data_IF_971308361150
#
_entry.id   IF_971308361150
#
_cell.length_a   1.000
_cell.length_b   1.000
_cell.length_c   1.000
_cell.angle_alpha   90.00
_cell.angle_beta   90.00
_cell.angle_gamma   90.00
#
_symmetry.space_group_name_H-M   'P 1'
#
loop_
_entity.id
_entity.type
_entity.pdbx_description
1 polymer ?
#
# COMPACT_ATOMS: atom_id res chain seq x y z
N UNK A 1 -43.34 10.05 37.87
CA UNK A 1 -44.16 8.72 37.42
C UNK A 1 -43.11 8.28 36.35
N UNK A 2 -42.65 6.94 36.30
CA UNK A 2 -41.35 6.23 35.77
C UNK A 2 -42.01 5.94 34.59
N UNK A 3 -41.92 5.68 33.33
CA UNK A 3 -42.21 4.68 32.60
C UNK A 3 -40.69 3.97 31.85
N UNK A 4 -40.83 2.57 32.37
CA UNK A 4 -40.00 1.07 32.06
C UNK A 4 -39.65 1.02 30.69
N UNK A 5 -38.86 1.65 30.03
CA UNK A 5 -38.46 0.93 28.48
C UNK A 5 -38.31 -0.73 28.58
N UNK A 6 -38.46 -1.77 28.23
CA UNK A 6 -38.34 -2.91 27.74
C UNK A 6 -37.77 -2.47 26.67
N UNK A 7 -36.61 -3.08 26.80
CA UNK A 7 -35.66 -3.60 25.53
C UNK A 7 -36.10 -4.73 25.09
N UNK A 8 -36.89 -4.66 24.22
CA UNK A 8 -37.27 -5.99 23.08
C UNK A 8 -36.47 -6.35 22.42
N UNK A 9 -35.30 -7.27 22.61
CA UNK A 9 -34.31 -8.13 22.23
C UNK A 9 -34.99 -9.20 21.11
N UNK A 10 -34.30 -8.75 19.76
CA UNK A 10 -35.05 -9.49 18.24
C UNK A 10 -34.83 -10.52 18.62
N UNK A 11 -36.27 -11.30 18.34
CA UNK A 11 -36.17 -12.99 18.23
C UNK A 11 -35.44 -13.73 17.32
N UNK A 12 -34.91 -13.25 15.81
CA UNK A 12 -33.63 -13.69 15.45
C UNK A 12 -32.70 -13.99 15.97
N UNK A 13 -32.00 -13.03 17.45
CA UNK A 13 -30.88 -12.87 17.63
C UNK A 13 -31.23 -14.50 18.76
N UNK A 14 -31.98 -15.10 19.09
CA UNK A 14 -32.55 -16.23 19.82
C UNK A 14 -32.35 -17.31 19.39
N UNK A 15 -32.31 -17.22 18.20
CA UNK A 15 -32.76 -18.34 17.11
C UNK A 15 -30.67 -18.99 16.73
N UNK A 16 -29.80 -17.95 16.91
CA UNK A 16 -28.43 -18.76 16.88
C UNK A 16 -28.12 -19.24 18.02
N UNK A 17 -28.53 -19.00 19.22
CA UNK A 17 -28.23 -19.61 20.17
C UNK A 17 -28.31 -21.34 20.42
N UNK A 18 -29.61 -21.51 19.90
CA UNK A 18 -30.21 -22.82 20.44
C UNK A 18 -30.03 -23.99 19.57
N UNK A 19 -29.29 -23.71 18.13
CA UNK A 19 -29.06 -24.97 17.32
C UNK A 19 -28.15 -25.78 17.66
N UNK A 20 -28.12 -27.08 17.63
CA UNK A 20 -26.99 -28.09 17.81
C UNK A 20 -26.10 -27.82 17.01
N UNK A 21 -24.67 -27.54 16.92
CA UNK A 21 -23.62 -27.30 16.20
C UNK A 21 -23.11 -28.77 16.19
N UNK A 22 -23.36 -29.52 15.24
CA UNK A 22 -23.02 -31.19 14.42
C UNK A 22 -21.38 -30.44 14.63
N UNK A 23 -20.28 -31.14 15.24
CA UNK A 23 -18.88 -31.32 14.85
C UNK A 23 -18.78 -32.73 14.20
N UNK A 24 -17.95 -31.52 12.45
CA UNK A 24 -17.18 -32.09 11.54
C UNK A 24 -16.42 -33.76 11.82
N UNK A 25 -16.17 -34.08 13.12
CA UNK A 25 -15.27 -35.15 13.40
C UNK A 25 -16.76 -36.47 14.04
N UNK A 26 -17.93 -35.76 14.02
CA UNK A 26 -18.55 -37.31 14.85
C UNK A 26 -19.22 -37.72 13.02
N UNK A 27 -18.85 -36.85 11.99
CA UNK A 27 -19.33 -37.72 10.66
C UNK A 27 -18.64 -38.59 9.73
N UNK A 28 -17.44 -38.78 10.42
CA UNK A 28 -16.29 -39.69 9.62
C UNK A 28 -16.48 -40.86 11.02
N UNK A 29 -17.08 -41.45 11.90
CA UNK A 29 -16.72 -42.81 12.44
C UNK A 29 -17.63 -43.63 12.17
N UNK A 30 -18.41 -43.39 10.99
CA UNK A 30 -19.77 -44.33 10.16
C UNK A 30 -19.47 -45.02 8.96
N UNK A 31 -17.96 -44.89 8.29
CA UNK A 31 -17.93 -45.37 6.89
C UNK A 31 -17.14 -46.93 7.47
N UNK A 32 -17.45 -47.92 6.96
CA UNK A 32 -16.03 -48.82 7.28
C UNK A 32 -15.15 -49.12 6.55
N UNK A 33 -14.07 -49.99 7.02
CA UNK A 33 -13.27 -50.62 6.27
C UNK A 33 -13.41 -50.76 5.07
N UNK A 34 -13.34 -51.18 3.56
CA UNK A 34 -13.13 -52.00 2.40
C UNK A 34 -13.32 -51.12 1.11
N UNK A 35 -11.83 -51.31 0.48
CA UNK A 35 -12.37 -51.14 -0.90
C UNK A 35 -11.46 -49.48 -1.44
N UNK A 36 -10.11 -49.47 -1.35
CA UNK A 36 -9.89 -48.73 -2.06
C UNK A 36 -8.01 -48.84 -1.68
N UNK A 37 -7.36 -49.58 -2.31
CA UNK A 37 -6.11 -49.79 -2.61
C UNK A 37 -5.66 -49.59 -3.99
N UNK A 38 -6.45 -48.84 -4.85
CA UNK A 38 -5.87 -48.86 -6.09
C UNK A 38 -6.20 -47.49 -7.27
N UNK A 39 -6.14 -46.05 -6.19
CA UNK A 39 -5.95 -45.13 -6.56
C UNK A 39 -5.59 -43.93 -6.23
N UNK A 40 -3.95 -44.49 -5.59
CA UNK A 40 -2.74 -43.72 -4.88
C UNK A 40 -2.52 -43.80 -6.26
N UNK A 41 -1.96 -44.05 -6.88
CA UNK A 41 -0.66 -44.08 -8.24
C UNK A 41 -0.56 -43.32 -9.07
N UNK A 42 -1.91 -42.32 -9.50
CA UNK A 42 -1.94 -41.23 -10.82
C UNK A 42 -1.91 -39.71 -10.55
N UNK A 43 -1.15 -39.41 -9.69
CA UNK A 43 -1.25 -37.85 -9.55
C UNK A 43 0.18 -37.31 -8.53
N UNK A 44 1.27 -37.97 -9.34
CA UNK A 44 2.58 -37.31 -9.53
C UNK A 44 2.46 -36.02 -9.64
N UNK A 45 1.80 -34.73 -9.06
CA UNK A 45 2.01 -33.40 -9.17
C UNK A 45 3.76 -32.69 -9.44
N UNK A 46 4.31 -33.68 -9.96
CA UNK A 46 5.39 -32.97 -10.27
C UNK A 46 5.66 -31.35 -10.81
N UNK A 47 5.63 -30.10 -9.74
CA UNK A 47 5.74 -28.85 -9.61
C UNK A 47 6.60 -28.82 -10.74
N UNK A 48 5.81 -28.83 -12.47
CA UNK A 48 6.92 -28.10 -13.55
C UNK A 48 6.38 -26.67 -13.16
N UNK A 49 7.42 -25.93 -13.00
CA UNK A 49 7.10 -24.21 -13.05
C UNK A 49 6.66 -24.77 -14.58
N UNK A 50 5.17 -23.74 -14.36
CA UNK A 50 4.49 -23.72 -15.75
C UNK A 50 5.32 -22.71 -16.59
N UNK A 51 5.91 -22.99 -17.91
CA UNK A 51 6.56 -22.73 -18.55
C UNK A 51 5.98 -20.69 -18.41
N UNK A 52 6.98 -19.49 -18.59
CA UNK A 52 6.21 -18.08 -18.62
C UNK A 52 5.19 -18.41 -20.02
N UNK A 53 4.67 -17.83 -20.17
CA UNK A 53 3.70 -17.62 -21.58
C UNK A 53 4.63 -17.15 -22.57
N UNK A 54 4.39 -18.02 -23.95
CA UNK A 54 5.59 -17.52 -25.05
C UNK A 54 5.17 -15.78 -25.01
N UNK A 55 6.54 -14.96 -25.41
CA UNK A 55 6.78 -13.81 -25.75
C UNK A 55 5.61 -13.09 -25.77
N UNK A 56 4.57 -13.59 -26.97
CA UNK A 56 3.70 -12.64 -27.84
C UNK A 56 2.42 -13.27 -27.17
N UNK A 57 2.08 -13.42 -26.07
CA UNK A 57 1.08 -14.58 -25.57
C UNK A 57 0.11 -12.72 -24.88
N UNK A 58 0.63 -11.90 -24.71
CA UNK A 58 0.56 -10.64 -23.89
C UNK A 58 -0.43 -9.73 -24.97
N UNK A 59 0.67 -9.82 -25.83
CA UNK A 59 0.24 -9.27 -27.17
C UNK A 59 -0.79 -9.56 -28.04
N UNK A 60 -0.82 -10.88 -28.24
CA UNK A 60 -1.86 -11.19 -28.86
C UNK A 60 -3.34 -11.29 -28.10
N UNK A 61 -3.24 -11.38 -26.01
CA UNK A 61 -4.09 -10.83 -25.29
C UNK A 61 -4.86 -9.37 -25.91
N UNK A 62 -4.10 -8.44 -25.84
CA UNK A 62 -4.38 -7.00 -26.15
C UNK A 62 -4.85 -6.65 -27.14
N UNK A 63 -4.25 -7.35 -28.70
CA UNK A 63 -4.70 -7.17 -29.73
C UNK A 63 -6.31 -7.46 -30.13
N UNK A 64 -6.94 -8.30 -29.09
CA UNK A 64 -8.11 -8.79 -28.95
C UNK A 64 -8.88 -7.99 -28.23
N UNK A 65 -8.21 -6.85 -27.26
CA UNK A 65 -9.05 -6.19 -26.65
C UNK A 65 -10.09 -4.69 -27.30
N UNK A 66 -10.64 -4.52 -26.72
CA UNK A 66 -11.65 -3.40 -27.17
C UNK A 66 -12.10 -2.83 -26.04
N UNK A 67 -12.23 -1.09 -26.15
CA UNK A 67 -12.85 -0.20 -24.88
C UNK A 67 -14.53 -0.52 -24.64
N UNK A 68 -15.00 -0.96 -23.39
CA UNK A 68 -15.51 -1.00 -23.57
C UNK A 68 -16.61 0.52 -22.54
N UNK A 69 -15.98 1.65 -22.73
CA UNK A 69 -16.49 2.48 -21.95
C UNK A 69 -16.99 3.01 -20.58
N UNK A 70 -16.34 1.64 -19.74
CA UNK A 70 -16.72 1.42 -18.41
C UNK A 70 -14.94 0.79 -17.48
N UNK A 71 -15.09 1.44 -16.32
CA UNK A 71 -13.75 1.34 -15.57
C UNK A 71 -14.16 1.01 -13.75
N UNK A 72 -14.28 -0.53 -13.39
CA UNK A 72 -14.00 -0.26 -12.18
C UNK A 72 -12.79 -0.46 -11.37
N UNK A 73 -12.74 0.58 -10.57
CA UNK A 73 -11.26 1.00 -10.18
C UNK A 73 -11.44 1.03 -8.37
N UNK A 74 -10.82 -0.12 -8.03
CA UNK A 74 -10.61 0.05 -6.43
C UNK A 74 -9.48 0.37 -5.79
N UNK A 75 -9.58 1.64 -5.20
CA UNK A 75 -8.04 2.52 -4.56
C UNK A 75 -8.29 2.56 -2.85
N UNK A 76 -7.04 3.40 -2.66
CA UNK A 76 -7.18 4.16 -0.57
C UNK A 76 -8.08 5.13 -0.78
N UNK A 77 -8.63 5.32 0.17
CA UNK A 77 -9.37 6.51 0.70
C UNK A 77 -8.08 7.80 0.39
N UNK A 78 -8.52 8.68 -0.04
CA UNK A 78 -7.77 10.17 -0.15
C UNK A 78 -6.66 9.82 -0.71
N UNK A 79 -7.10 9.22 -1.92
CA UNK A 79 -5.60 9.26 -3.17
C UNK A 79 -5.92 9.52 -4.37
N UNK A 80 -7.18 10.20 -4.89
CA UNK A 80 -7.33 10.91 -5.94
C UNK A 80 -8.13 11.97 -5.40
N UNK A 81 -7.36 12.85 -6.49
CA UNK A 81 -8.41 14.79 -6.45
C UNK A 81 -9.13 14.62 -6.22
N UNK A 82 -10.38 14.66 -5.32
CA UNK A 82 -11.83 15.21 -5.54
C UNK A 82 -12.51 16.23 -5.39
N UNK A 83 -11.53 17.01 -5.35
CA UNK A 83 -12.11 18.79 -5.74
C UNK A 83 -10.95 18.92 -7.14
N UNK A 84 -11.71 19.63 -7.79
CA UNK A 84 -11.42 20.44 -9.20
C UNK A 84 -10.01 20.59 -9.18
N UNK A 85 -9.39 20.76 -9.22
CA UNK A 85 -8.02 21.31 -9.68
C UNK A 85 -7.84 22.18 -11.22
N UNK A 86 -8.08 23.38 -11.51
CA UNK A 86 -8.47 24.05 -12.96
C UNK A 86 -9.80 23.43 -13.81
N UNK A 87 -10.78 23.49 -12.81
CA UNK A 87 -12.24 23.10 -13.09
C UNK A 87 -12.61 21.45 -13.24
N UNK A 88 -11.56 20.64 -13.62
CA UNK A 88 -12.17 19.07 -13.17
C UNK A 88 -11.46 18.15 -12.62
N UNK A 89 -11.39 16.96 -11.97
CA UNK A 89 -11.08 16.13 -11.60
C UNK A 89 -10.23 15.32 -12.57
N UNK A 90 -9.31 14.67 -11.74
CA UNK A 90 -8.55 13.20 -12.79
C UNK A 90 -9.67 12.42 -13.53
N UNK A 91 -10.32 11.98 -12.78
CA UNK A 91 -11.70 11.17 -13.56
C UNK A 91 -12.66 12.01 -14.41
N UNK A 92 -12.69 13.43 -13.94
CA UNK A 92 -13.53 13.89 -15.09
C UNK A 92 -12.52 14.41 -16.30
N UNK A 93 -11.18 14.99 -16.04
CA UNK A 93 -10.08 14.54 -17.74
C UNK A 93 -10.07 13.43 -18.29
N UNK A 94 -10.41 12.17 -17.54
CA UNK A 94 -10.20 11.22 -17.94
C UNK A 94 -11.27 10.36 -18.74
N UNK A 95 -12.52 10.87 -18.48
CA UNK A 95 -13.71 10.81 -18.49
C UNK A 95 -14.02 11.50 -20.15
N UNK A 96 -13.72 12.72 -20.36
CA UNK A 96 -13.72 13.73 -21.38
C UNK A 96 -12.79 13.49 -22.08
N UNK A 97 -11.68 12.91 -22.35
CA UNK A 97 -10.43 12.45 -23.04
C UNK A 97 -10.67 11.19 -23.80
N UNK A 98 -11.77 10.21 -23.29
CA UNK A 98 -11.13 8.96 -23.91
C UNK A 98 -13.22 8.35 -23.53
N UNK A 99 -14.28 9.00 -23.29
CA UNK A 99 -15.89 8.38 -22.94
C UNK A 99 -15.46 7.68 -22.25
N UNK A 100 -14.97 6.62 -21.48
CA UNK A 100 -14.60 5.88 -20.30
C UNK A 100 -15.16 6.69 -19.00
N UNK A 101 -16.32 5.84 -18.59
CA UNK A 101 -17.23 6.16 -17.23
C UNK A 101 -16.27 5.28 -16.04
N UNK A 102 -15.41 6.00 -15.38
CA UNK A 102 -14.93 5.21 -13.80
C UNK A 102 -15.69 5.90 -13.20
N UNK A 103 -16.25 4.31 -12.30
CA UNK A 103 -16.71 3.97 -11.07
C UNK A 103 -15.81 3.28 -10.17
N UNK A 104 -14.83 4.69 -9.47
CA UNK A 104 -14.19 4.47 -8.20
C UNK A 104 -14.64 4.57 -7.09
N UNK A 105 -14.35 3.56 -6.53
CA UNK A 105 -14.37 3.38 -4.78
C UNK A 105 -13.14 2.95 -4.16
N UNK A 106 -12.87 3.88 -2.97
CA UNK A 106 -12.29 4.34 -1.66
C UNK A 106 -12.84 2.35 -1.25
N UNK A 107 -12.28 1.11 -1.52
CA UNK A 107 -12.01 -0.09 -0.65
C UNK A 107 -10.90 -0.65 -0.15
N UNK A 108 -10.01 -0.22 -0.41
CA UNK A 108 -8.54 -0.98 0.09
C UNK A 108 -8.43 0.35 1.57
N UNK A 109 -8.62 -0.53 2.49
CA UNK A 109 -8.28 0.59 4.10
C UNK A 109 -7.05 -0.49 4.12
N UNK A 110 -6.39 -1.95 4.28
CA UNK A 110 -5.22 -2.09 3.90
C UNK A 110 -5.09 -3.37 3.40
N UNK A 111 -3.79 -3.89 2.75
CA UNK A 111 -3.75 -5.16 1.68
C UNK A 111 -4.55 -6.19 2.22
N UNK A 112 -4.02 -6.78 3.16
CA UNK A 112 -4.88 -8.21 3.73
C UNK A 112 -5.80 -8.56 3.35
N UNK A 113 -7.09 -7.30 4.12
CA UNK A 113 -8.34 -7.49 4.13
C UNK A 113 -8.71 -7.55 2.62
N UNK A 114 -8.31 -6.32 1.58
CA UNK A 114 -8.28 -6.31 0.64
C UNK A 114 -8.46 -7.11 -0.19
N UNK A 115 -7.21 -7.79 -0.31
CA UNK A 115 -6.87 -9.07 -1.07
C UNK A 115 -7.94 -10.76 -0.43
N UNK A 116 -7.90 -10.50 0.77
CA UNK A 116 -8.75 -11.67 1.37
C UNK A 116 -10.08 -11.68 0.71
N UNK A 117 -10.73 -10.50 0.26
CA UNK A 117 -11.68 -10.43 -0.18
C UNK A 117 -11.75 -11.18 -1.24
N UNK A 118 -10.77 -10.50 -2.33
CA UNK A 118 -10.98 -10.70 -3.90
C UNK A 118 -10.35 -12.56 -4.09
N UNK A 119 -9.22 -12.75 -3.11
CA UNK A 119 -8.32 -13.92 -3.76
C UNK A 119 -9.29 -15.45 -3.87
N UNK A 120 -10.51 -15.40 -3.29
CA UNK A 120 -11.52 -16.61 -3.73
C UNK A 120 -11.85 -16.42 -5.42
N UNK A 121 -11.86 -15.20 -5.75
CA UNK A 121 -12.39 -15.21 -7.20
C UNK A 121 -11.28 -15.40 -7.79
N UNK A 122 -9.84 -14.85 -7.53
CA UNK A 122 -9.04 -15.19 -7.95
C UNK A 122 -8.26 -16.59 -8.59
N UNK A 123 -8.53 -16.96 -7.10
CA UNK A 123 -8.31 -18.59 -7.45
C UNK A 123 -8.91 -19.28 -7.87
N UNK A 124 -10.12 -19.55 -8.47
CA UNK A 124 -11.49 -19.91 -8.67
C UNK A 124 -11.26 -19.37 -10.57
N UNK A 125 -10.32 -18.18 -10.71
CA UNK A 125 -10.18 -18.29 -12.12
C UNK A 125 -11.66 -16.88 -12.85
N UNK A 126 -12.08 -16.01 -11.64
CA UNK A 126 -13.33 -15.93 -11.64
C UNK A 126 -12.88 -13.86 -11.96
N UNK A 127 -13.80 -13.35 -12.11
CA UNK A 127 -14.02 -11.78 -11.90
C UNK A 127 -14.01 -11.59 -10.63
N UNK A 128 -13.16 -10.21 -10.47
CA UNK A 128 -13.22 -9.82 -8.71
C UNK A 128 -14.46 -8.78 -9.01
N UNK A 129 -14.83 -8.21 -9.64
CA UNK A 129 -15.43 -7.37 -10.28
C UNK A 129 -14.97 -5.78 -10.03
N UNK A 130 -13.56 -5.61 -10.28
CA UNK A 130 -12.31 -5.01 -10.03
C UNK A 130 -11.58 -4.98 -11.58
N UNK A 131 -11.09 -3.73 -12.83
CA UNK A 131 -10.89 -3.93 -13.61
C UNK A 131 -9.08 -3.17 -13.73
N UNK A 132 -9.02 -2.48 -12.64
CA UNK A 132 -7.93 -1.67 -11.79
C UNK A 132 -7.86 -1.46 -10.53
N UNK A 133 -6.78 -1.84 -9.64
CA UNK A 133 -6.90 -1.56 -8.28
C UNK A 133 -4.84 -1.36 -8.08
N UNK A 134 -5.22 -0.43 -6.85
CA UNK A 134 -3.84 -0.04 -6.49
C UNK A 134 -3.15 -1.26 -5.26
N UNK A 135 -2.49 -1.62 -5.31
CA UNK A 135 -1.25 -2.81 -4.51
C UNK A 135 -0.09 -2.31 -4.08
N UNK A 136 0.34 -2.25 -2.96
CA UNK A 136 1.82 -1.98 -2.20
C UNK A 136 2.63 -2.72 -2.74
N UNK A 137 4.19 -2.98 -2.80
CA UNK A 137 4.74 -3.52 -2.84
C UNK A 137 5.48 -4.49 -1.55
N UNK A 138 6.48 -5.29 -1.77
CA UNK A 138 6.74 -5.56 0.03
C UNK A 138 5.95 -6.64 0.23
N UNK A 139 5.51 -7.84 -0.82
CA UNK A 139 4.97 -9.16 -0.49
C UNK A 139 3.47 -9.03 -1.02
N UNK A 140 2.63 -7.90 -1.12
CA UNK A 140 1.72 -7.76 -1.84
C UNK A 140 1.59 -8.23 -3.24
N UNK A 141 1.75 -7.16 -4.13
CA UNK A 141 2.14 -7.03 -5.11
C UNK A 141 2.80 -8.26 -5.86
N UNK A 142 3.80 -8.94 -5.33
CA UNK A 142 4.79 -10.00 -5.57
C UNK A 142 4.14 -11.49 -5.13
N UNK A 143 3.14 -11.33 -4.52
CA UNK A 143 2.27 -12.51 -4.09
C UNK A 143 1.33 -12.92 -5.31
N UNK A 144 0.83 -11.66 -5.93
CA UNK A 144 -0.31 -11.77 -7.41
C UNK A 144 0.33 -12.15 -8.44
N UNK A 145 1.78 -11.53 -8.65
CA UNK A 145 2.30 -11.68 -9.47
C UNK A 145 2.60 -13.18 -9.75
N UNK A 146 3.24 -13.60 -8.37
CA UNK A 146 3.63 -15.08 -8.01
C UNK A 146 2.48 -16.35 -8.53
N UNK A 147 1.69 -15.88 -8.25
CA UNK A 147 0.35 -16.32 -8.26
C UNK A 147 -0.66 -16.80 -9.39
N UNK A 148 -0.17 -15.71 -10.56
CA UNK A 148 -0.47 -15.44 -11.58
C UNK A 148 -1.91 -15.04 -11.48
N UNK A 149 -1.79 -14.46 -11.05
CA UNK A 149 -3.37 -12.99 -10.51
C UNK A 149 -3.41 -12.05 -11.25
N UNK A 150 -2.56 -11.50 -11.95
CA UNK A 150 -2.46 -10.08 -12.77
C UNK A 150 -2.40 -10.79 -14.07
N UNK A 151 -2.81 -9.80 -14.65
CA UNK A 151 -2.82 -9.30 -16.29
C UNK A 151 -1.79 -9.24 -16.73
N UNK A 152 -1.01 -9.76 -17.67
CA UNK A 152 0.38 -9.29 -17.81
C UNK A 152 0.26 -8.21 -18.81
N UNK A 153 1.02 -6.87 -18.68
CA UNK A 153 0.75 -5.71 -19.66
C UNK A 153 1.85 -5.79 -20.80
N UNK A 154 1.38 -5.00 -21.94
CA UNK A 154 1.75 -4.92 -23.16
C UNK A 154 2.64 -3.20 -22.64
N UNK A 155 3.49 -3.10 -22.39
CA UNK A 155 4.47 -2.08 -21.63
C UNK A 155 4.24 -0.93 -23.08
N UNK A 156 4.54 -1.32 -24.50
CA UNK A 156 4.59 -0.61 -25.28
C UNK A 156 2.75 -0.15 -25.78
N UNK A 157 1.72 -0.38 -25.36
CA UNK A 157 1.07 0.43 -25.04
C UNK A 157 0.56 1.13 -24.02
N UNK A 158 2.18 1.91 -23.36
CA UNK A 158 2.02 2.58 -22.47
C UNK A 158 2.84 3.93 -22.53
N UNK A 159 2.93 4.72 -23.73
CA UNK A 159 3.62 5.64 -24.30
C UNK A 159 4.12 6.64 -23.31
N UNK A 160 3.25 7.39 -22.65
CA UNK A 160 3.29 8.52 -21.56
C UNK A 160 4.33 7.58 -20.69
N UNK A 161 3.96 6.63 -19.73
CA UNK A 161 4.55 5.63 -18.51
C UNK A 161 6.03 5.35 -19.36
N UNK A 162 6.18 5.01 -20.27
CA UNK A 162 7.49 5.03 -21.01
C UNK A 162 8.45 6.48 -21.52
N UNK A 163 7.70 7.52 -21.31
CA UNK A 163 8.50 8.46 -21.36
C UNK A 163 8.43 9.61 -20.42
N UNK A 164 7.41 9.37 -19.35
CA UNK A 164 7.57 10.42 -18.52
C UNK A 164 7.80 9.38 -17.00
N UNK A 165 7.99 7.88 -16.81
CA UNK A 165 8.18 7.47 -15.79
C UNK A 165 9.24 7.91 -15.39
N UNK A 166 10.37 7.98 -14.08
CA UNK A 166 10.92 8.14 -13.79
C UNK A 166 11.87 6.74 -13.61
N UNK A 167 13.06 6.89 -13.81
CA UNK A 167 14.02 6.01 -13.50
C UNK A 167 13.54 4.65 -12.92
N UNK A 168 13.86 5.34 -11.43
CA UNK A 168 13.12 4.36 -10.25
C UNK A 168 12.22 3.43 -9.75
N UNK A 169 10.94 3.94 -11.37
CA UNK A 169 9.75 2.82 -11.46
C UNK A 169 9.96 2.19 -11.93
N UNK A 170 10.71 2.67 -13.29
CA UNK A 170 10.95 1.59 -14.36
C UNK A 170 11.52 0.18 -13.90
N UNK A 171 11.16 -1.12 -14.49
CA UNK A 171 12.12 -1.71 -13.75
C UNK A 171 11.91 -2.60 -12.31
N UNK A 172 11.03 -2.32 -11.53
CA UNK A 172 11.19 -2.63 -10.06
C UNK A 172 11.90 -4.28 -10.07
N UNK A 173 12.28 -4.37 -8.96
CA UNK A 173 13.19 -5.80 -8.58
C UNK A 173 11.82 -6.50 -8.15
N UNK A 174 10.39 -6.24 -7.52
CA UNK A 174 9.78 -6.98 -7.92
C UNK A 174 8.61 -7.34 -9.05
N UNK A 175 8.69 -5.90 -10.05
CA UNK A 175 8.12 -6.96 -11.23
C UNK A 175 9.13 -6.53 -12.58
N UNK A 176 9.95 -7.32 -12.72
CA UNK A 176 11.17 -7.00 -13.40
C UNK A 176 10.34 -6.55 -15.00
N UNK A 177 10.57 -5.77 -15.80
CA UNK A 177 10.00 -5.12 -17.00
C UNK A 177 8.95 -4.75 -16.90
N UNK A 178 8.13 -4.53 -15.92
CA UNK A 178 6.96 -3.90 -15.61
C UNK A 178 5.80 -4.29 -16.17
N UNK A 179 5.92 -5.83 -16.35
CA UNK A 179 5.45 -6.70 -17.01
C UNK A 179 3.65 -6.63 -16.20
N UNK A 180 3.52 -6.40 -15.08
CA UNK A 180 2.42 -6.87 -14.43
C UNK A 180 1.70 -5.71 -13.58
N UNK A 181 2.68 -4.15 -13.43
CA UNK A 181 2.48 -3.26 -12.78
C UNK A 181 3.01 -2.23 -13.37
N UNK A 182 2.63 -0.99 -12.62
CA UNK A 182 3.26 0.84 -12.73
C UNK A 182 2.77 0.99 -11.83
N UNK A 183 3.75 2.10 -11.34
CA UNK A 183 3.48 2.85 -10.23
C UNK A 183 2.54 3.80 -10.12
N UNK A 184 1.57 3.80 -9.24
CA UNK A 184 0.55 5.15 -8.73
C UNK A 184 1.22 6.05 -8.23
N UNK A 185 1.52 6.11 -7.16
CA UNK A 185 2.61 6.97 -6.33
C UNK A 185 3.64 5.90 -4.97
N UNK A 186 4.40 6.21 -4.58
CA UNK A 186 5.18 5.95 -3.76
C UNK A 186 5.92 7.01 -2.41
N UNK A 187 5.88 6.16 -1.75
CA UNK A 187 6.25 7.24 -0.10
C UNK A 187 7.20 6.85 0.40
N UNK A 188 7.58 7.11 2.22
CA UNK A 188 9.01 6.91 2.61
C UNK A 188 8.38 6.23 4.25
N UNK A 189 8.55 5.01 4.77
CA UNK A 189 7.92 4.91 5.75
C UNK A 189 9.42 5.48 6.30
N UNK A 190 9.41 6.45 7.35
CA UNK A 190 10.61 6.73 8.72
C UNK A 190 9.73 7.19 9.92
N UNK A 191 10.18 8.10 10.37
CA UNK A 191 9.44 8.77 11.78
C UNK A 191 8.52 10.33 11.63
N UNK A 192 7.78 10.14 11.97
CA UNK A 192 6.72 11.06 12.33
C UNK A 192 6.99 11.86 14.10
N UNK A 193 7.21 13.30 14.09
CA UNK A 193 7.27 12.95 15.73
C UNK A 193 6.63 14.55 16.27
N UNK A 194 6.22 15.02 17.06
CA UNK A 194 5.94 16.28 17.30
C UNK A 194 7.21 17.08 18.19
N UNK A 195 8.01 18.09 17.57
CA UNK A 195 9.09 18.50 18.18
C UNK A 195 8.80 19.45 19.34
N UNK A 196 8.03 20.11 19.32
CA UNK A 196 7.51 20.75 21.25
C UNK A 196 7.55 19.64 22.23
N UNK A 197 6.81 18.16 22.06
CA UNK A 197 6.73 17.59 23.11
C UNK A 197 7.79 16.60 23.16
N UNK A 198 8.71 16.18 22.17
CA UNK A 198 9.77 15.53 22.12
C UNK A 198 11.23 16.73 22.69
N UNK A 199 10.64 17.38 22.73
CA UNK A 199 11.78 18.85 23.43
C UNK A 199 12.99 18.80 22.36
N UNK A 200 13.72 18.08 21.31
CA UNK A 200 14.20 18.09 21.08
C UNK A 200 14.05 17.73 19.42
N UNK A 201 15.30 17.76 18.28
CA UNK A 201 15.02 16.91 16.87
C UNK A 201 15.14 16.22 17.36
N UNK A 202 14.36 14.51 16.33
CA UNK A 202 14.64 13.29 16.00
C UNK A 202 15.64 13.09 14.85
N UNK A 203 16.81 12.37 14.92
CA UNK A 203 17.64 12.31 13.62
C UNK A 203 18.24 10.75 13.37
N UNK A 204 17.59 10.09 14.57
CA UNK A 204 18.00 8.45 14.66
C UNK A 204 16.95 7.53 14.57
N UNK A 205 17.32 6.66 14.28
CA UNK A 205 16.18 5.28 14.63
C UNK A 205 16.15 5.16 16.00
N UNK A 206 17.41 4.85 16.44
CA UNK A 206 17.24 4.56 18.22
C UNK A 206 16.78 5.35 19.14
N UNK A 207 16.05 6.72 18.46
CA UNK A 207 15.48 7.91 19.10
C UNK A 207 13.71 7.22 19.30
N UNK A 208 13.35 6.22 18.95
CA UNK A 208 11.88 5.32 19.30
C UNK A 208 12.25 4.39 20.22
N UNK A 209 13.84 3.90 20.70
CA UNK A 209 14.07 3.54 21.49
C UNK A 209 14.67 3.97 23.08
N UNK A 210 14.56 5.76 23.12
CA UNK A 210 15.02 6.45 24.28
C UNK A 210 13.88 6.44 25.13
N UNK A 211 14.56 5.95 26.40
CA UNK A 211 13.79 5.94 27.43
C UNK A 211 12.69 7.15 27.92
N UNK A 212 13.31 8.06 27.69
CA UNK A 212 12.52 9.81 27.75
C UNK A 212 11.54 9.60 26.95
N UNK A 213 11.29 8.88 25.80
CA UNK A 213 9.65 8.70 25.49
C UNK A 213 8.74 7.64 25.84
N UNK A 214 9.17 7.28 26.63
CA UNK A 214 8.50 5.81 27.80
C UNK A 214 6.84 5.79 27.57
N UNK A 215 6.16 5.32 26.59
CA UNK A 215 4.80 5.38 26.58
C UNK A 215 4.38 6.28 25.65
N UNK A 216 5.05 7.10 25.06
CA UNK A 216 4.92 8.28 24.05
C UNK A 216 5.24 7.59 22.83
N UNK A 217 5.81 6.52 22.12
CA UNK A 217 6.16 5.80 20.83
C UNK A 217 5.10 4.98 20.10
N UNK A 218 4.87 5.36 19.09
CA UNK A 218 3.94 4.32 17.91
C UNK A 218 4.82 3.80 17.37
N UNK A 219 4.78 2.32 16.84
CA UNK A 219 5.09 1.56 16.03
C UNK A 219 4.08 0.94 14.85
N UNK A 220 4.17 1.01 13.86
CA UNK A 220 2.99 0.05 12.75
C UNK A 220 3.36 -1.42 13.29
N UNK A 221 2.01 -1.84 13.14
CA UNK A 221 1.55 -3.67 13.64
C UNK A 221 1.33 -4.36 12.64
N UNK A 222 2.43 -3.74 11.44
CA UNK A 222 2.60 -4.94 10.46
C UNK A 222 3.49 -5.42 9.88
N UNK A 223 3.81 -6.69 9.28
CA UNK A 223 4.81 -7.64 8.81
C UNK A 223 5.97 -7.11 7.65
N UNK A 224 5.63 -5.86 7.50
CA UNK A 224 6.31 -5.22 6.21
C UNK A 224 6.91 -4.25 6.52
N UNK A 225 6.51 -3.31 6.88
CA UNK A 225 6.89 -2.02 7.30
C UNK A 225 7.89 -2.34 8.40
N UNK A 226 7.24 -2.33 9.73
CA UNK A 226 7.86 -2.50 10.74
C UNK A 226 9.01 -3.62 11.09
N UNK A 227 9.48 -4.58 10.70
CA UNK A 227 10.62 -5.72 10.09
C UNK A 227 11.75 -4.84 9.35
N UNK A 228 10.87 -4.31 8.54
CA UNK A 228 12.25 -3.71 7.44
C UNK A 228 12.54 -2.33 7.69
N UNK A 229 11.72 -1.52 8.78
CA UNK A 229 12.65 -0.17 9.26
C UNK A 229 13.09 -0.46 10.39
N UNK A 230 12.71 -1.48 11.32
CA UNK A 230 13.85 -2.09 12.19
C UNK A 230 15.23 -2.70 11.73
N UNK A 231 15.40 -3.18 10.58
CA UNK A 231 16.39 -4.17 9.98
C UNK A 231 17.33 -2.31 9.46
N UNK A 232 16.86 -1.59 8.94
CA UNK A 232 17.02 -0.60 8.75
C UNK A 232 18.01 0.23 9.65
N UNK A 233 17.16 1.12 10.95
CA UNK A 233 17.50 0.93 11.59
C UNK A 233 19.20 0.59 12.89
N UNK A 234 19.55 -0.88 12.65
CA UNK A 234 20.31 -1.71 12.76
C UNK A 234 21.69 -1.49 12.13
N UNK A 235 21.27 -0.51 10.72
CA UNK A 235 22.14 -0.87 9.63
C UNK A 235 22.28 -1.97 8.70
N UNK A 236 21.28 -2.90 8.63
CA UNK A 236 21.26 -3.67 7.76
C UNK A 236 20.29 -3.39 6.39
N UNK A 237 20.49 -3.61 5.26
CA UNK A 237 19.89 -3.60 4.09
C UNK A 237 19.02 -4.26 3.86
N UNK A 238 17.60 -4.20 4.17
CA UNK A 238 16.37 -5.60 4.03
C UNK A 238 16.24 -5.99 2.72
N UNK A 239 16.97 -5.77 1.38
CA UNK A 239 17.13 -6.45 0.17
C UNK A 239 17.94 -7.39 0.29
N UNK A 240 18.56 -7.70 0.89
CA UNK A 240 20.32 -8.15 1.17
C UNK A 240 20.02 -8.68 2.80
N UNK A 241 19.50 -9.27 3.52
CA UNK A 241 18.78 -9.52 4.61
C UNK A 241 18.97 -10.84 4.79
N UNK A 242 19.38 -11.16 6.00
CA UNK A 242 19.13 -13.36 6.15
C UNK A 242 18.14 -13.32 7.38
N UNK A 243 17.96 -14.35 7.14
CA UNK A 243 17.39 -14.79 8.42
C UNK A 243 17.59 -14.68 10.25
N UNK A 244 19.31 -14.33 10.01
CA UNK A 244 19.57 -14.36 10.82
C UNK A 244 19.55 -12.63 12.01
N UNK A 245 19.70 -11.92 10.56
CA UNK A 245 18.94 -10.67 10.76
C UNK A 245 17.88 -10.30 11.09
N UNK A 246 17.05 -11.19 10.36
CA UNK A 246 15.68 -11.06 10.98
C UNK A 246 15.37 -11.16 12.45
N UNK A 247 16.07 -12.46 12.78
CA UNK A 247 16.02 -12.70 14.58
C UNK A 247 16.43 -11.35 15.25
N UNK A 248 17.69 -11.27 14.90
CA UNK A 248 18.04 -10.04 15.22
C UNK A 248 16.96 -8.55 15.56
N UNK A 249 16.36 -8.11 14.30
CA UNK A 249 15.62 -7.42 14.38
C UNK A 249 14.16 -7.35 15.03
N UNK A 250 14.07 -8.88 15.24
CA UNK A 250 12.65 -9.31 16.11
C UNK A 250 13.26 -9.44 17.41
N UNK A 251 14.17 -9.40 17.78
CA UNK A 251 14.91 -9.27 19.71
C UNK A 251 15.07 -7.93 19.90
N UNK A 252 15.67 -6.96 18.94
CA UNK A 252 14.95 -5.30 18.99
C UNK A 252 14.19 -5.15 19.43
N UNK A 253 12.94 -5.24 18.72
CA UNK A 253 11.56 -5.11 18.65
C UNK A 253 11.20 -5.78 19.94
N UNK A 254 11.14 -6.77 20.05
CA UNK A 254 10.88 -7.10 21.42
C UNK A 254 11.41 -6.24 22.68
N UNK A 255 12.63 -6.05 22.82
CA UNK A 255 13.48 -5.27 23.80
C UNK A 255 12.76 -3.79 23.77
N UNK A 256 12.40 -2.96 22.93
CA UNK A 256 10.97 -2.05 22.78
C UNK A 256 9.89 -2.15 23.68
N UNK A 257 9.13 -3.16 23.30
CA UNK A 257 8.00 -3.55 23.98
C UNK A 257 8.59 -4.22 24.68
N UNK A 258 8.99 -4.39 25.75
CA UNK A 258 9.17 -5.19 26.99
C UNK A 258 9.57 -4.30 28.08
N UNK A 259 10.70 -3.10 27.64
CA UNK A 259 11.03 -2.05 28.06
C UNK A 259 10.16 -1.22 28.38
N UNK A 260 8.76 -0.91 27.71
CA UNK A 260 7.37 0.01 27.59
C UNK A 260 7.69 1.13 27.28
N UNK A 261 8.77 1.29 26.33
CA UNK A 261 8.98 2.44 25.79
C UNK A 261 7.78 2.58 24.71
N UNK A 262 7.63 1.65 23.97
CA UNK A 262 6.39 1.18 23.18
C UNK A 262 5.60 1.79 24.25
N UNK A 263 4.18 2.67 23.57
CA UNK A 263 2.50 3.01 23.79
C UNK A 263 2.19 2.31 23.30
N UNK A 264 1.87 1.49 22.38
CA UNK A 264 1.43 0.64 21.23
C UNK A 264 1.90 0.55 20.14
N UNK A 265 1.58 -0.95 19.17
CA UNK A 265 1.57 -0.88 18.07
C UNK A 265 -0.12 -0.26 17.23
N UNK A 266 0.23 0.73 16.13
CA UNK A 266 -0.98 1.29 15.38
C UNK A 266 -1.06 0.72 14.00
N UNK A 267 -2.25 1.22 13.48
CA UNK A 267 -2.20 1.23 12.38
C UNK A 267 -1.84 2.90 11.47
N UNK A 268 -1.83 2.70 10.37
CA UNK A 268 -1.95 4.40 10.13
C UNK A 268 -2.98 5.23 10.16
N UNK A 269 -4.11 5.31 10.72
CA UNK A 269 -4.87 6.08 11.10
C UNK A 269 -5.14 6.45 12.56
N UNK A 270 -4.56 5.39 13.55
CA UNK A 270 -4.13 5.37 15.08
C UNK A 270 -3.01 6.20 15.39
N UNK A 271 -1.91 6.03 14.10
CA UNK A 271 -0.54 6.55 14.38
C UNK A 271 -1.00 8.38 14.17
N UNK A 272 -2.04 8.61 12.97
CA UNK A 272 -2.42 10.23 12.29
C UNK A 272 -3.13 10.65 13.79
N UNK A 273 -4.17 10.07 14.34
CA UNK A 273 -4.68 10.56 14.93
C UNK A 273 -3.68 10.52 16.89
N UNK A 274 -2.50 9.58 16.69
CA UNK A 274 -2.01 9.95 18.21
C UNK A 274 -1.25 11.08 17.86
N UNK A 275 -0.54 11.37 16.92
CA UNK A 275 0.47 11.98 16.85
C UNK A 275 -0.68 13.58 16.61
N UNK A 276 -1.49 13.83 16.24
CA UNK A 276 -2.50 15.26 16.37
C UNK A 276 -2.78 15.42 17.19
N UNK A 277 -3.32 14.19 18.66
CA UNK A 277 -3.64 14.48 19.88
C UNK A 277 -2.41 15.21 21.24
N UNK A 278 -1.28 14.65 20.45
CA UNK A 278 -0.36 14.16 21.21
C UNK A 278 -0.04 13.38 22.39
N UNK A 279 -1.09 12.21 21.88
CA UNK A 279 -0.62 10.66 22.75
C UNK A 279 0.51 10.13 22.19
N UNK A 280 0.80 9.96 21.07
CA UNK A 280 2.42 9.82 20.91
C UNK A 280 3.00 11.69 20.69
N UNK A 281 4.40 10.72 20.92
CA UNK A 281 5.07 12.40 20.46
C UNK A 281 5.82 11.67 19.08
N UNK A 282 6.07 10.81 18.82
CA UNK A 282 7.00 9.98 18.37
C UNK A 282 6.33 8.85 17.62
N UNK A 283 6.56 8.38 16.31
CA UNK A 283 6.00 7.18 15.47
C UNK A 283 6.45 6.94 14.28
N UNK A 284 6.75 5.66 14.07
CA UNK A 284 6.78 5.48 12.67
C UNK A 284 5.59 6.10 11.73
N UNK A 285 5.94 7.02 10.53
CA UNK A 285 4.64 7.24 10.25
C UNK A 285 5.32 7.26 8.08
N UNK A 286 4.23 7.04 7.56
CA UNK A 286 4.41 7.48 6.47
C UNK A 286 4.67 9.36 5.80
N UNK A 287 5.77 9.48 5.03
CA UNK A 287 5.49 10.68 4.36
C UNK A 287 4.91 11.68 4.28
N UNK A 288 3.48 11.68 3.35
CA UNK A 288 2.09 12.22 3.14
C UNK A 288 1.42 11.91 4.20
N UNK A 289 1.60 11.50 5.56
CA UNK A 289 0.55 11.34 6.58
C UNK A 289 0.69 12.33 7.21
N UNK A 290 2.06 12.90 7.29
CA UNK A 290 2.20 14.08 8.32
C UNK A 290 1.85 15.58 7.91
N UNK A 291 2.35 15.39 6.50
CA UNK A 291 1.63 16.49 5.36
C UNK A 291 0.09 16.84 5.86
N UNK A 292 -0.48 15.63 5.75
CA UNK A 292 -2.07 15.71 5.73
C UNK A 292 -2.58 16.09 7.21
N UNK A 293 -1.87 15.85 8.46
CA UNK A 293 -1.87 16.20 9.87
C UNK A 293 -1.35 17.54 9.84
N UNK A 294 -0.70 18.14 9.46
CA UNK A 294 -0.58 19.64 9.75
C UNK A 294 -1.53 20.12 8.89
N UNK A 295 -1.76 19.97 7.76
CA UNK A 295 -2.82 20.39 7.09
C UNK A 295 -4.07 20.47 7.99
N UNK A 296 -4.77 20.01 8.53
CA UNK A 296 -5.62 19.75 9.21
C UNK A 296 -5.40 20.20 10.96
N UNK A 297 -4.59 20.80 11.31
CA UNK A 297 -4.11 21.39 12.48
C UNK A 297 -4.07 22.92 12.24
N UNK A 298 -3.62 22.77 11.39
CA UNK A 298 -3.59 24.49 10.93
C UNK A 298 -5.21 24.24 10.46
N UNK A 299 -6.16 24.05 9.67
CA UNK A 299 -7.67 24.44 9.46
C UNK A 299 -8.06 24.61 10.98
N UNK A 300 -7.83 23.79 12.19
CA UNK A 300 -8.70 23.55 12.92
C UNK A 300 -7.84 25.09 13.98
N UNK A 301 -7.14 25.69 13.30
CA UNK A 301 -6.18 26.93 14.38
C UNK A 301 -5.28 26.43 15.44
N UNK A 302 -4.65 25.55 14.98
CA UNK A 302 -3.75 25.00 15.91
C UNK A 302 -2.19 24.96 15.04
N UNK A 303 -1.13 24.93 15.97
CA UNK A 303 0.22 24.72 14.99
C UNK A 303 0.82 23.81 14.44
N UNK A 304 0.29 23.34 13.10
CA UNK A 304 0.86 22.51 12.41
C UNK A 304 2.54 22.21 12.85
N UNK A 305 2.67 20.93 13.51
CA UNK A 305 3.97 21.03 13.61
C UNK A 305 4.49 19.52 13.66
N UNK A 306 3.91 18.94 13.21
CA UNK A 306 4.43 17.30 12.80
C UNK A 306 5.54 17.63 12.10
N UNK A 307 6.57 17.01 12.33
CA UNK A 307 7.62 17.35 10.91
C UNK A 307 8.34 15.72 10.94
N UNK A 308 8.34 15.24 9.78
CA UNK A 308 8.77 13.75 8.95
C UNK A 308 10.24 14.07 9.19
N UNK A 309 10.91 13.21 9.70
CA UNK A 309 12.45 12.84 9.51
C UNK A 309 12.42 11.38 9.28
N UNK A 310 13.20 11.31 7.41
CA UNK A 310 14.48 10.38 7.32
C UNK A 310 15.64 10.08 8.12
N UNK A 311 16.05 9.21 9.04
CA UNK A 311 16.82 9.26 10.26
C UNK A 311 17.97 8.85 9.42
N UNK A 312 19.32 9.16 10.05
CA UNK A 312 20.37 9.15 9.54
C UNK A 312 20.94 7.41 9.06
N UNK A 313 20.02 6.26 9.75
CA UNK A 313 19.70 5.24 9.17
C UNK A 313 19.17 4.59 7.72
N UNK A 314 18.54 5.90 7.61
CA UNK A 314 17.46 5.49 6.36
C UNK A 314 16.26 5.17 7.02
N UNK A 315 15.50 5.38 5.43
CA UNK A 315 14.23 4.87 5.46
C UNK A 315 13.30 3.62 4.95
N UNK A 316 12.40 3.30 4.72
CA UNK A 316 11.79 2.74 3.71
C UNK A 316 11.42 2.99 2.25
N UNK A 317 11.54 2.84 1.24
CA UNK A 317 10.71 3.54 0.19
C UNK A 317 9.21 2.22 -0.62
N UNK A 318 8.36 2.40 -0.34
CA UNK A 318 7.32 1.57 -0.53
C UNK A 318 6.45 2.85 -2.44
N UNK A 319 5.76 1.39 -2.80
CA UNK A 319 5.14 1.94 -3.92
C UNK A 319 4.09 1.15 -4.24
N UNK A 320 3.27 2.14 -4.30
CA UNK A 320 1.79 1.35 -4.64
C UNK A 320 1.67 1.62 -6.20
N UNK A 321 0.73 0.46 -6.60
CA UNK A 321 1.60 -0.24 -7.90
C UNK A 321 -0.02 -0.67 -8.36
N UNK A 322 -0.39 0.82 -9.82
CA UNK A 322 -1.79 -0.27 -10.75
C UNK A 322 -1.63 -1.49 -11.48
N UNK A 323 -2.12 -2.76 -11.29
CA UNK A 323 -2.25 -3.92 -11.62
C UNK A 323 -3.70 -3.76 -12.14
N UNK A 324 -3.96 -4.98 -12.68
CA UNK A 324 -5.31 -5.61 -13.52
C UNK A 324 -5.35 -7.05 -13.11
N UNK A 325 -6.47 -7.05 -12.24
CA UNK A 325 -6.92 -8.43 -11.77
C UNK A 325 -7.02 -9.24 -13.16
N UNK A 326 -6.16 -10.84 -13.27
CA UNK A 326 -6.97 -11.60 -13.98
C UNK A 326 -8.34 -11.69 -13.91
N UNK A 327 -8.93 -12.17 -15.32
CA UNK A 327 -9.99 -11.72 -15.84
C UNK A 327 -11.58 -10.72 -15.52
N UNK A 328 -10.10 -9.61 -15.28
CA UNK A 328 -10.55 -7.76 -14.89
C UNK A 328 -12.08 -8.00 -17.05
N UNK A 329 -12.85 -7.71 -16.67
CA UNK A 329 -14.10 -7.37 -17.66
C UNK A 329 -13.55 -5.78 -18.63
N UNK A 330 -12.85 -4.87 -18.39
CA UNK A 330 -12.54 -3.75 -18.94
C UNK A 330 -11.17 -3.93 -18.86
N UNK A 331 -10.38 -4.83 -19.55
CA UNK A 331 -8.77 -4.40 -19.24
C UNK A 331 -7.74 -2.96 -20.13
N UNK A 332 -8.28 -3.18 -21.33
CA UNK A 332 -8.45 -2.02 -22.00
C UNK A 332 -8.39 -0.62 -21.51
N UNK A 333 -9.69 -0.77 -21.01
CA UNK A 333 -9.95 1.27 -20.06
C UNK A 333 -8.76 1.21 -18.96
N UNK A 334 -8.85 -0.31 -18.35
CA UNK A 334 -7.78 0.01 -17.02
C UNK A 334 -6.60 0.51 -17.79
N UNK A 335 -5.90 -0.53 -19.11
CA UNK A 335 -4.96 0.10 -19.55
C UNK A 335 -4.40 1.49 -20.12
N UNK A 336 -5.67 1.88 -20.69
CA UNK A 336 -5.76 3.19 -21.05
C UNK A 336 -5.69 4.70 -19.66
N UNK A 337 -6.31 3.79 -18.86
CA UNK A 337 -6.41 4.74 -17.42
C UNK A 337 -4.88 4.90 -16.96
N UNK A 338 -4.31 3.62 -16.78
CA UNK A 338 -3.05 3.34 -16.45
C UNK A 338 -1.92 4.83 -17.03
N UNK A 339 -2.35 4.34 -18.48
CA UNK A 339 -1.11 5.44 -19.24
C UNK A 339 -1.48 7.19 -19.32
N UNK A 340 -2.89 6.87 -18.70
CA UNK A 340 -3.22 8.67 -19.29
C UNK A 340 -2.65 9.36 -17.55
N UNK A 341 -2.51 8.42 -16.63
CA UNK A 341 -2.05 9.24 -15.64
C UNK A 341 -0.85 9.64 -15.07
N UNK A 342 -0.09 9.13 -16.37
CA UNK A 342 1.28 9.67 -16.43
C UNK A 342 1.71 10.55 -17.87
N UNK A 343 0.88 11.42 -17.88
CA UNK A 343 0.60 12.82 -18.79
C UNK A 343 1.12 13.71 -17.45
N UNK A 344 2.20 14.35 -18.09
CA UNK A 344 2.34 15.67 -16.62
C UNK A 344 1.48 16.45 -16.31
N UNK A 345 0.96 16.97 -16.74
CA UNK A 345 0.02 18.04 -16.19
C UNK A 345 -1.93 16.82 -15.66
N UNK A 346 -1.65 15.65 -15.82
CA UNK A 346 -2.70 14.88 -15.22
C UNK A 346 -1.61 14.35 -13.67
N UNK A 347 -0.24 14.36 -14.02
CA UNK A 347 0.12 13.79 -12.61
C UNK A 347 0.87 14.89 -11.83
N UNK A 348 0.60 15.99 -12.47
CA UNK A 348 0.85 17.51 -11.15
C UNK A 348 0.02 17.18 -10.40
N UNK A 349 -1.18 17.33 -11.56
CA UNK A 349 -2.63 17.62 -10.73
C UNK A 349 -2.99 16.86 -9.46
N UNK A 350 -2.34 15.14 -9.89
CA UNK A 350 -2.23 14.31 -8.78
C UNK A 350 -1.06 14.19 -7.35
N UNK A 351 -0.11 14.81 -7.88
CA UNK A 351 0.86 15.05 -6.84
C UNK A 351 0.18 16.67 -6.64
N UNK A 352 -0.01 17.52 -7.12
CA UNK A 352 -0.84 18.62 -5.99
C UNK A 352 -1.46 18.14 -4.78
N UNK A 353 -2.62 16.83 -5.26
CA UNK A 353 -3.54 16.68 -4.22
C UNK A 353 -3.28 15.48 -2.94
N UNK A 354 -2.43 14.57 -3.81
CA UNK A 354 -2.04 13.27 -2.78
C UNK A 354 -0.87 13.53 -2.11
N UNK A 355 -0.27 14.40 -2.31
CA UNK A 355 1.26 14.79 -1.67
C UNK A 355 2.22 13.60 -1.34
N UNK A 356 2.21 12.66 -2.28
CA UNK A 356 3.31 11.42 -1.95
C UNK A 356 4.41 11.56 -3.14
N UNK A 357 4.91 11.01 -3.36
CA UNK A 357 5.85 11.28 -4.44
C UNK A 357 5.77 9.89 -5.73
N UNK A 358 5.28 11.43 -6.53
CA UNK A 358 4.87 10.71 -8.17
C UNK A 358 5.69 10.51 -8.66
N UNK A 359 5.32 9.07 -9.71
CA UNK A 359 5.78 8.45 -10.47
C UNK A 359 6.73 9.25 -11.87
N UNK A 360 6.28 10.12 -11.93
CA UNK A 360 6.36 11.58 -13.09
C UNK A 360 7.31 12.49 -12.77
N UNK A 361 8.43 12.39 -12.02
CA UNK A 361 9.01 13.19 -11.40
C UNK A 361 9.34 14.85 -12.21
N UNK A 362 10.11 14.54 -12.99
CA UNK A 362 10.75 15.37 -13.26
C UNK A 362 9.53 16.83 -14.55
N UNK A 363 9.12 15.71 -15.12
CA UNK A 363 7.52 16.40 -15.75
C UNK A 363 6.42 16.78 -15.29
N UNK A 364 6.22 16.23 -13.84
CA UNK A 364 4.82 16.87 -13.13
C UNK A 364 5.46 17.95 -12.54
N UNK A 365 7.23 18.07 -11.85
CA UNK A 365 7.77 19.46 -11.18
C UNK A 365 7.62 20.63 -12.54
N UNK A 366 7.59 20.28 -13.59
CA UNK A 366 8.24 21.35 -14.44
C UNK A 366 6.71 21.75 -14.75
N UNK A 367 5.26 21.11 -14.77
CA UNK A 367 4.26 21.47 -14.97
C UNK A 367 3.33 22.34 -13.97
N UNK A 368 4.11 21.57 -12.90
CA UNK A 368 3.56 22.92 -11.67
C UNK A 368 4.42 23.94 -11.87
N UNK A 369 5.48 23.99 -11.78
CA UNK A 369 6.00 25.39 -11.88
C UNK A 369 5.76 26.62 -13.09
N UNK A 370 5.11 26.01 -14.29
CA UNK A 370 4.47 26.59 -15.57
C UNK A 370 3.04 26.84 -14.74
N UNK A 371 2.35 26.40 -13.95
CA UNK A 371 1.34 26.87 -13.43
C UNK A 371 1.46 28.33 -12.06
N UNK A 372 2.41 28.02 -11.35
CA UNK A 372 3.03 28.83 -10.42
C UNK A 372 2.02 30.76 -10.95
N UNK A 373 2.74 30.97 -12.01
CA UNK A 373 2.19 32.34 -12.62
C UNK A 373 0.97 32.77 -12.72
N UNK A 374 0.02 31.55 -13.10
CA UNK A 374 -0.91 31.86 -13.12
C UNK A 374 -2.14 31.24 -12.22
N UNK A 375 -1.56 30.47 -11.33
CA UNK A 375 -2.02 30.18 -10.14
C UNK A 375 -3.36 31.15 -9.30
N UNK A 376 -4.10 31.52 -8.73
CA UNK A 376 -4.47 32.35 -7.60
C UNK A 376 -3.42 32.33 -6.47
N UNK A 377 -3.73 33.03 -5.58
CA UNK A 377 -3.07 33.30 -4.21
C UNK A 377 -2.61 32.17 -3.50
N UNK A 378 -3.81 31.30 -3.34
CA UNK A 378 -3.70 30.43 -2.41
C UNK A 378 -3.11 29.03 -3.08
N UNK A 379 -3.61 28.52 -4.20
CA UNK A 379 -3.10 27.99 -5.36
C UNK A 379 -1.10 28.07 -5.42
N UNK A 380 -0.94 28.96 -5.61
CA UNK A 380 0.19 29.64 -5.67
C UNK A 380 1.03 29.42 -4.26
N UNK A 381 0.85 29.18 -3.57
CA UNK A 381 1.52 29.09 -2.40
C UNK A 381 1.48 27.43 -2.39
N UNK A 382 0.64 26.85 -2.39
CA UNK A 382 0.65 25.25 -2.30
C UNK A 382 1.54 25.10 -3.53
N UNK A 383 1.61 25.63 -4.47
CA UNK A 383 2.54 24.44 -5.81
C UNK A 383 3.68 25.17 -5.49
N UNK A 384 4.18 26.11 -4.86
CA UNK A 384 5.49 26.74 -4.43
C UNK A 384 5.97 25.68 -3.10
N UNK A 385 5.11 25.47 -2.90
CA UNK A 385 5.48 24.61 -1.34
C UNK A 385 5.57 23.12 -2.25
N UNK A 386 4.33 22.52 -2.47
CA UNK A 386 4.89 20.92 -3.52
C UNK A 386 6.35 20.90 -4.13
N UNK A 387 6.05 21.63 -4.66
CA UNK A 387 7.71 21.87 -5.82
C UNK A 387 8.82 21.79 -5.25
N UNK A 388 9.20 22.11 -3.99
CA UNK A 388 10.65 22.03 -2.99
C UNK A 388 10.42 20.93 -1.93
N UNK A 389 9.62 20.38 -2.08
CA UNK A 389 8.75 19.58 -0.81
C UNK A 389 9.50 18.25 -1.65
N UNK A 390 10.63 17.65 -0.96
CA UNK A 390 11.27 16.37 -1.26
C UNK A 390 10.63 15.25 -0.59
N UNK A 391 9.48 15.17 -0.03
CA UNK A 391 8.64 14.11 0.33
C UNK A 391 7.66 13.72 -1.28
N UNK A 392 7.49 14.68 -2.00
CA UNK A 392 6.81 14.80 -3.25
C UNK A 392 7.78 14.71 -4.60
N UNK A 393 8.75 15.78 -4.38
CA UNK A 393 9.99 15.10 -5.77
C UNK A 393 11.34 15.36 -5.28
N UNK A 394 11.74 13.66 -3.98
CA UNK A 394 13.00 13.38 -4.02
C UNK A 394 13.92 13.67 -4.79
N UNK A 395 14.80 14.68 -4.00
CA UNK A 395 16.80 14.47 -4.98
C UNK A 395 17.42 13.16 -5.06
N UNK A 396 18.03 12.93 -6.05
CA UNK A 396 18.95 11.56 -6.07
C UNK A 396 19.34 11.02 -4.54
N UNK A 397 20.15 12.24 -3.76
CA UNK A 397 20.41 12.27 -2.71
C UNK A 397 19.67 11.75 -1.03
N UNK A 398 18.37 12.42 -1.25
CA UNK A 398 16.99 11.78 -0.78
C UNK A 398 17.16 10.17 -0.82
N UNK A 399 17.08 9.97 -2.10
CA UNK A 399 16.65 8.30 -2.63
C UNK A 399 17.67 7.95 -1.92
N UNK A 400 19.34 7.85 -2.21
CA UNK A 400 20.34 7.51 -1.32
C UNK A 400 19.89 6.78 -0.28
N UNK A 401 19.60 7.33 0.64
CA UNK A 401 19.01 7.68 2.26
C UNK A 401 17.88 5.85 2.26
N UNK A 402 17.53 5.59 1.23
CA UNK A 402 16.49 4.52 1.35
C UNK A 402 16.69 3.44 1.09
N UNK A 403 15.97 2.45 1.51
CA UNK A 403 15.77 0.77 1.32
C UNK A 403 14.87 0.58 0.94
N UNK A 404 14.62 -0.66 -0.60
CA UNK A 404 13.56 -0.97 -0.62
C UNK A 404 13.45 -2.57 0.14
N UNK A 405 12.17 -3.41 -0.16
CA UNK A 405 11.78 -4.04 0.59
C UNK A 405 12.92 -5.76 -0.31
N UNK A 406 12.77 -6.41 0.82
CA UNK A 406 13.45 -7.78 -0.17
C UNK A 406 12.24 -8.80 -0.14
N UNK A 407 12.23 -9.04 -1.54
CA UNK A 407 11.52 -10.05 -2.50
C UNK A 407 11.60 -11.25 -1.96
N UNK A 408 10.73 -11.59 -0.98
CA UNK A 408 10.76 -12.86 -0.30
C UNK A 408 10.14 -14.22 -0.98
N UNK A 409 11.09 -15.02 -1.01
CA UNK A 409 10.55 -16.42 -1.83
C UNK A 409 9.43 -17.24 -0.68
N UNK A 410 8.23 -17.85 -1.38
CA UNK A 410 7.46 -18.74 -0.17
C UNK A 410 7.93 -18.97 1.17
N UNK A 411 8.89 -19.94 0.58
CA UNK A 411 9.57 -20.22 2.01
C UNK A 411 10.11 -19.20 3.08
N UNK A 412 10.51 -18.18 2.45
CA UNK A 412 11.40 -16.98 3.58
C UNK A 412 9.56 -16.30 4.05
N UNK A 413 9.05 -16.36 3.19
CA UNK A 413 7.43 -15.82 3.76
C UNK A 413 7.33 -16.79 4.76
N UNK A 414 7.41 -17.55 5.09
CA UNK A 414 6.51 -18.87 6.17
C UNK A 414 7.80 -18.35 7.45
N UNK A 415 8.86 -18.30 7.09
CA UNK A 415 9.49 -17.76 8.34
C UNK A 415 9.95 -16.50 8.57
N UNK A 416 9.61 -15.55 7.64
CA UNK A 416 9.62 -14.22 7.84
C UNK A 416 8.01 -13.90 9.22
N UNK A 417 6.96 -14.63 8.88
CA UNK A 417 5.80 -14.53 9.23
C UNK A 417 5.58 -15.25 10.77
N UNK A 418 6.42 -16.30 10.92
CA UNK A 418 6.76 -17.20 12.02
C UNK A 418 7.57 -16.24 13.23
N UNK A 419 8.49 -15.51 12.88
CA UNK A 419 9.63 -14.38 13.66
C UNK A 419 8.71 -12.97 13.50
N UNK A 420 7.75 -12.54 13.07
CA UNK A 420 7.73 -10.97 13.33
C UNK A 420 5.89 -10.96 13.79
N UNK A 421 4.95 -12.03 13.29
CA UNK A 421 3.69 -12.18 13.83
C UNK A 421 3.88 -11.92 15.62
N UNK A 422 4.63 -12.90 16.23
CA UNK A 422 4.09 -12.89 17.60
C UNK A 422 4.51 -11.77 18.19
N UNK A 423 5.55 -11.13 17.30
CA UNK A 423 5.61 -9.21 18.03
C UNK A 423 4.93 -8.20 18.24
N UNK A 424 4.04 -8.57 17.43
CA UNK A 424 3.16 -7.40 16.97
C UNK A 424 1.40 -7.94 17.75
N UNK A 425 0.97 -8.96 18.14
CA UNK A 425 0.60 -9.90 18.53
C UNK A 425 0.14 -10.27 20.15
N UNK A 426 1.54 -9.62 20.64
CA UNK A 426 1.62 -10.15 22.10
C UNK A 426 1.65 -8.56 22.90
#
# INVERSE_FOLDING_TARGET
MSQDERRIVDPALLRGLTTPRFSRRAALRGAGIAGMSALLAACGVKGTAKNAPPPDAAKEFWAKQTKAGVLNFANWPAYIDTDPVNGKTTLQRFTDATGTKVNYKEVIQDNDSFLGKITPSLRAGQDTGWDLMVITNGGYIERLIRQSFLQELDVSRLPNFNRYAAAEFKNPSYDPGNRHSVAWQAGITAIGYNPRLTGREITSFEDLFDPKFKGRVGMFGDNVDLPNFAMVGMGINPEKSTEADWRRAADKLKQQRDSGILRKYVDNAQEIQGLQSGDLWLSMAYSGDVFQINAELEKAGKPGEIKFVIPKEGGMLWTDNMCIPLKAKHPLDALTYMDFVYQPDIAAQLAEFIEYITPVQDAAKAQMEQEIPRADPERKQTLQAAVKDPLIFPTPADLERTHRYRVLTLQEEKVWNSIFEPITQG
#
